data_IF_124793607155
#
_entry.id   IF_124793607155
#
_cell.length_a   1.000
_cell.length_b   1.000
_cell.length_c   1.000
_cell.angle_alpha   90.00
_cell.angle_beta   90.00
_cell.angle_gamma   90.00
#
_symmetry.space_group_name_H-M   'P 1'
#
loop_
_entity.id
_entity.type
_entity.pdbx_description
1 polymer ?
#
# COMPACT_ATOMS: atom_id res chain seq x y z
N UNK A 1 -36.73 -20.50 51.98
CA UNK A 1 -35.36 -20.67 50.84
C UNK A 1 -34.26 -20.56 51.68
N UNK A 2 -33.52 -21.92 51.68
CA UNK A 2 -32.48 -21.87 52.15
C UNK A 2 -31.20 -21.09 52.09
N UNK A 3 -30.63 -20.44 53.06
CA UNK A 3 -29.64 -19.45 52.87
C UNK A 3 -28.38 -19.93 51.86
N UNK A 4 -27.91 -21.28 51.40
CA UNK A 4 -27.15 -21.49 50.45
C UNK A 4 -27.39 -20.74 48.73
N UNK A 5 -29.03 -21.11 48.86
CA UNK A 5 -29.29 -20.39 47.31
C UNK A 5 -29.49 -18.84 46.97
N UNK A 6 -29.35 -18.17 48.18
CA UNK A 6 -29.05 -16.86 47.92
C UNK A 6 -27.80 -16.33 48.02
N UNK A 7 -27.33 -16.72 48.48
CA UNK A 7 -25.60 -16.67 48.67
C UNK A 7 -24.78 -16.91 47.22
N UNK A 8 -25.49 -17.89 46.85
CA UNK A 8 -25.14 -18.43 45.21
C UNK A 8 -25.20 -17.77 44.22
N UNK A 9 -26.71 -17.16 44.20
CA UNK A 9 -27.28 -16.03 43.81
C UNK A 9 -26.77 -14.86 43.18
N UNK A 10 -26.41 -14.34 44.63
CA UNK A 10 -25.85 -13.30 44.81
C UNK A 10 -24.19 -12.81 44.17
N UNK A 11 -23.63 -14.15 44.33
CA UNK A 11 -22.08 -13.93 44.27
C UNK A 11 -22.09 -13.99 41.97
N UNK A 12 -23.10 -14.88 41.61
CA UNK A 12 -22.87 -15.06 40.04
C UNK A 12 -23.61 -13.35 39.59
N UNK A 13 -24.48 -12.74 40.65
CA UNK A 13 -24.95 -11.37 40.49
C UNK A 13 -23.69 -10.79 40.03
N UNK A 14 -23.02 -10.85 41.00
CA UNK A 14 -21.91 -9.99 41.53
C UNK A 14 -20.96 -9.86 39.99
N UNK A 15 -20.34 -11.23 39.33
CA UNK A 15 -19.56 -11.83 38.80
C UNK A 15 -20.35 -11.33 37.34
N UNK A 16 -21.53 -11.40 37.18
CA UNK A 16 -22.10 -10.86 35.66
C UNK A 16 -21.85 -8.94 35.68
N UNK A 17 -22.22 -8.63 36.65
CA UNK A 17 -21.76 -6.98 36.93
C UNK A 17 -20.60 -6.80 36.71
N UNK A 18 -19.56 -7.53 36.97
CA UNK A 18 -18.18 -7.16 37.13
C UNK A 18 -17.56 -7.60 35.56
N UNK A 19 -18.41 -8.78 35.08
CA UNK A 19 -17.83 -9.01 33.22
C UNK A 19 -18.62 -7.52 32.18
N UNK A 20 -19.87 -7.36 32.59
CA UNK A 20 -20.39 -5.78 32.13
C UNK A 20 -19.61 -5.06 31.85
N UNK A 21 -19.65 -4.64 33.51
CA UNK A 21 -18.44 -3.36 33.69
C UNK A 21 -17.04 -3.98 32.97
N UNK A 22 -16.23 -4.52 32.68
CA UNK A 22 -14.89 -4.53 31.72
C UNK A 22 -15.46 -4.74 30.29
N UNK A 23 -17.14 -5.04 30.23
CA UNK A 23 -17.11 -4.82 28.42
C UNK A 23 -17.44 -3.73 28.24
N UNK A 24 -18.20 -2.62 28.78
CA UNK A 24 -18.14 -1.22 28.58
C UNK A 24 -17.04 -0.62 28.58
N UNK A 25 -15.97 -0.85 29.83
CA UNK A 25 -14.79 -0.01 30.10
C UNK A 25 -14.05 -0.64 28.54
N UNK A 26 -14.20 -1.68 27.80
CA UNK A 26 -13.75 -1.93 26.65
C UNK A 26 -14.04 -1.51 25.39
N UNK A 27 -15.44 -1.29 25.47
CA UNK A 27 -16.08 -0.79 24.54
C UNK A 27 -15.80 0.97 24.37
N UNK A 28 -16.07 1.10 25.58
CA UNK A 28 -15.26 3.41 26.01
C UNK A 28 -14.21 3.52 25.81
N UNK A 29 -13.40 2.13 25.65
CA UNK A 29 -11.97 2.43 25.04
C UNK A 29 -11.72 2.52 23.96
N UNK A 30 -12.50 1.48 22.91
CA UNK A 30 -12.66 1.48 21.46
C UNK A 30 -12.95 2.98 21.31
N UNK A 31 -14.37 3.22 21.64
CA UNK A 31 -15.08 4.44 21.34
C UNK A 31 -14.23 5.92 21.39
N UNK A 32 -13.10 5.52 22.59
CA UNK A 32 -12.17 6.93 22.78
C UNK A 32 -11.19 6.84 21.91
N UNK A 33 -11.32 6.15 20.77
CA UNK A 33 -10.18 6.33 19.57
C UNK A 33 -10.82 7.15 18.69
N UNK A 34 -11.77 7.68 19.11
CA UNK A 34 -12.52 8.49 17.40
C UNK A 34 -13.30 9.24 18.53
N UNK A 35 -12.96 10.47 19.26
CA UNK A 35 -13.68 11.73 19.70
C UNK A 35 -12.73 12.87 20.47
N UNK A 36 -11.65 13.49 19.76
CA UNK A 36 -11.77 14.58 20.39
C UNK A 36 -11.83 15.58 19.54
N UNK A 37 -12.72 16.33 19.69
CA UNK A 37 -13.27 17.95 19.25
C UNK A 37 -12.00 18.46 18.94
N UNK A 38 -11.62 19.11 17.63
CA UNK A 38 -10.52 19.92 17.52
C UNK A 38 -11.27 21.67 17.85
N UNK A 39 -10.32 22.23 18.81
CA UNK A 39 -10.62 23.38 18.87
C UNK A 39 -10.65 24.22 18.07
N UNK A 40 -11.82 25.11 17.46
CA UNK A 40 -11.54 26.01 16.71
C UNK A 40 -10.70 27.39 17.02
N UNK A 41 -9.33 27.62 16.22
CA UNK A 41 -8.71 28.65 16.11
C UNK A 41 -9.28 29.82 15.12
N UNK A 42 -9.68 30.91 15.25
CA UNK A 42 -10.02 32.03 14.54
C UNK A 42 -9.38 31.79 13.51
N UNK A 43 -10.17 31.95 11.58
CA UNK A 43 -9.67 32.31 10.80
C UNK A 43 -9.35 33.68 10.56
N UNK A 44 -7.60 33.65 10.19
CA UNK A 44 -6.93 34.96 9.83
C UNK A 44 -6.26 34.50 8.66
N UNK A 45 -6.86 35.47 7.53
CA UNK A 45 -6.39 35.49 6.14
C UNK A 45 -5.36 34.49 5.27
N UNK A 46 -5.83 33.95 4.41
CA UNK A 46 -5.56 33.60 3.32
C UNK A 46 -4.05 33.73 2.67
N UNK A 47 -3.15 33.19 3.54
CA UNK A 47 -1.94 33.66 2.82
C UNK A 47 -1.46 31.60 1.93
N UNK A 48 -1.18 32.44 1.13
CA UNK A 48 -0.39 31.08 -0.03
C UNK A 48 -0.08 29.78 0.27
N UNK A 49 -0.01 28.88 0.17
CA UNK A 49 0.54 27.44 0.38
C UNK A 49 1.97 27.71 0.31
N UNK A 50 2.90 27.38 1.33
CA UNK A 50 4.48 27.48 0.67
C UNK A 50 4.98 25.86 -0.13
N UNK A 51 5.24 25.85 -1.26
CA UNK A 51 5.66 25.00 -1.71
C UNK A 51 6.33 24.07 -0.99
N UNK A 52 6.05 22.86 -0.79
CA UNK A 52 6.85 21.82 0.31
C UNK A 52 8.09 21.81 -0.41
N UNK A 53 9.00 22.37 -0.17
CA UNK A 53 10.74 21.71 -0.03
C UNK A 53 11.00 20.94 1.33
N UNK A 54 11.48 19.99 0.22
CA UNK A 54 11.93 18.86 1.29
C UNK A 54 13.29 19.48 2.00
N UNK A 55 12.54 19.41 3.60
CA UNK A 55 14.20 20.18 4.47
C UNK A 55 15.00 18.44 4.85
N UNK A 56 16.54 18.84 4.67
CA UNK A 56 16.92 17.97 5.56
C UNK A 56 17.32 18.68 6.77
N UNK A 57 16.70 18.22 7.78
CA UNK A 57 16.65 18.24 9.11
C UNK A 57 18.07 18.14 9.59
N UNK A 58 19.25 18.75 9.91
CA UNK A 58 20.42 17.88 10.79
C UNK A 58 19.62 17.78 12.19
N UNK A 59 20.31 16.57 12.55
CA UNK A 59 19.89 16.04 13.91
C UNK A 59 21.47 16.40 14.40
N UNK A 60 20.93 16.88 15.65
CA UNK A 60 22.38 17.35 16.46
C UNK A 60 22.44 16.29 17.13
N UNK A 61 23.96 15.80 17.17
CA UNK A 61 24.63 14.77 18.11
C UNK A 61 24.07 13.54 17.99
N UNK A 62 25.02 13.05 17.20
CA UNK A 62 25.41 11.57 16.80
C UNK A 62 25.91 11.30 15.71
N UNK A 63 27.48 10.98 15.52
CA UNK A 63 28.42 10.13 14.79
C UNK A 63 27.62 9.04 13.82
N UNK A 64 26.39 9.41 13.33
CA UNK A 64 26.11 8.11 12.22
C UNK A 64 25.80 8.97 10.79
N UNK A 65 26.71 8.43 9.81
CA UNK A 65 26.58 8.80 8.65
C UNK A 65 25.48 8.83 8.35
N UNK A 66 25.16 9.80 7.36
CA UNK A 66 24.27 10.85 6.92
C UNK A 66 23.46 9.94 5.62
N UNK A 67 23.05 8.61 5.70
CA UNK A 67 22.99 7.98 4.55
C UNK A 67 21.56 8.39 4.08
N UNK A 68 21.82 9.38 2.94
CA UNK A 68 21.34 9.47 1.89
C UNK A 68 19.35 9.04 1.37
N UNK A 69 18.70 9.38 2.37
CA UNK A 69 17.07 8.79 2.17
C UNK A 69 16.81 8.84 0.89
N UNK A 70 17.35 9.71 -0.14
CA UNK A 70 16.98 10.12 -1.35
C UNK A 70 17.25 11.24 -2.47
N UNK A 71 18.00 10.42 -3.68
CA UNK A 71 18.29 11.76 -4.38
C UNK A 71 17.21 12.23 -5.03
N UNK A 72 17.81 13.41 -6.21
CA UNK A 72 16.64 14.26 -7.43
C UNK A 72 17.57 13.64 -8.33
N UNK A 73 16.36 13.54 -9.18
CA UNK A 73 16.78 12.80 -10.37
C UNK A 73 16.18 13.73 -11.57
N UNK A 74 16.26 14.84 -12.47
CA UNK A 74 14.92 15.62 -12.95
C UNK A 74 14.12 16.61 -11.57
N UNK A 75 12.23 15.71 -11.87
CA UNK A 75 11.55 15.92 -11.27
C UNK A 75 11.31 15.06 -10.28
N UNK A 76 12.19 14.01 -10.48
CA UNK A 76 11.84 12.70 -8.95
C UNK A 76 12.63 12.30 -8.21
N UNK A 77 12.49 11.74 -7.34
CA UNK A 77 13.33 11.46 -6.09
C UNK A 77 13.73 9.72 -6.45
N UNK A 78 14.45 9.50 -6.12
CA UNK A 78 15.33 8.20 -6.32
C UNK A 78 15.46 7.62 -4.82
N UNK A 79 15.10 6.58 -4.16
CA UNK A 79 15.81 5.86 -2.97
C UNK A 79 16.90 4.81 -3.97
N UNK A 80 17.84 5.16 -3.11
CA UNK A 80 19.10 4.75 -3.47
C UNK A 80 19.07 3.48 -3.35
N UNK A 81 18.75 2.37 -1.69
CA UNK A 81 18.87 1.47 -1.32
C UNK A 81 17.75 1.08 -0.49
N UNK A 82 16.53 1.02 -1.37
CA UNK A 82 15.41 0.74 -0.53
C UNK A 82 15.45 -0.85 -0.25
N UNK A 83 14.67 -1.08 0.75
CA UNK A 83 14.56 -2.41 1.52
C UNK A 83 13.04 -2.82 1.80
N UNK A 84 12.24 -3.82 0.63
CA UNK A 84 10.81 -3.97 1.10
C UNK A 84 10.76 -4.37 2.81
N UNK A 85 9.99 -3.99 3.39
CA UNK A 85 9.47 -4.00 4.65
C UNK A 85 8.66 -4.78 5.09
N UNK A 86 8.36 -5.83 5.10
CA UNK A 86 7.59 -7.16 5.73
C UNK A 86 6.07 -6.84 6.42
N UNK A 87 4.84 -6.50 5.72
CA UNK A 87 4.11 -6.21 6.61
C UNK A 87 2.68 -6.77 6.29
N UNK A 88 1.69 -7.20 7.02
CA UNK A 88 0.32 -7.69 6.76
C UNK A 88 -0.10 -6.42 5.61
N UNK A 89 0.23 -5.58 5.73
CA UNK A 89 -0.51 -4.30 4.96
C UNK A 89 -0.27 -4.30 3.69
N UNK A 90 0.92 -4.64 3.54
CA UNK A 90 1.63 -4.72 1.85
C UNK A 90 0.29 -5.58 1.06
N UNK A 91 0.50 -5.15 -0.25
CA UNK A 91 -0.49 -5.38 -1.45
C UNK A 91 0.56 -5.66 -2.77
N UNK A 92 0.25 -5.98 -3.65
CA UNK A 92 1.24 -6.33 -5.22
C UNK A 92 1.60 -4.70 -5.29
N UNK A 93 0.69 -3.73 -5.37
CA UNK A 93 0.99 -2.24 -6.18
C UNK A 93 1.26 -1.47 -4.41
N UNK A 94 1.23 -2.34 -3.55
CA UNK A 94 1.26 -0.96 -2.42
C UNK A 94 2.47 -1.80 -1.45
N UNK A 95 3.19 -1.07 -0.99
CA UNK A 95 4.47 -1.61 -0.72
C UNK A 95 5.15 -0.90 0.33
N UNK A 96 5.35 -1.33 1.81
CA UNK A 96 6.08 -0.66 2.76
C UNK A 96 7.76 -0.66 2.50
N UNK A 97 8.18 0.41 1.95
CA UNK A 97 9.78 0.43 1.69
C UNK A 97 10.05 1.24 2.82
N UNK A 98 11.52 0.85 3.35
CA UNK A 98 12.31 1.51 4.23
C UNK A 98 13.72 1.98 3.22
N UNK A 99 14.24 3.31 3.25
CA UNK A 99 15.97 3.97 2.75
C UNK A 99 15.99 4.92 3.51
N UNK A 100 17.44 4.66 4.36
CA UNK A 100 17.90 5.02 5.15
C UNK A 100 17.05 4.97 6.59
N UNK A 101 16.89 5.59 6.96
CA UNK A 101 16.48 5.95 8.46
C UNK A 101 14.83 6.11 8.87
N UNK A 102 14.27 5.90 7.28
CA UNK A 102 13.01 6.08 7.37
C UNK A 102 12.09 4.76 6.27
N UNK A 103 10.83 4.52 6.85
CA UNK A 103 9.84 3.86 6.47
C UNK A 103 8.76 4.22 5.86
N UNK A 104 8.09 4.60 4.16
CA UNK A 104 6.81 4.99 3.51
C UNK A 104 6.40 3.77 2.66
N UNK A 105 5.10 3.97 2.89
CA UNK A 105 4.19 3.42 1.97
C UNK A 105 4.01 4.02 0.62
N UNK A 106 4.41 2.85 -0.30
CA UNK A 106 4.34 3.19 -1.97
C UNK A 106 3.28 2.52 -2.57
N UNK A 107 1.68 3.70 -3.25
CA UNK A 107 1.15 2.96 -4.22
C UNK A 107 2.00 2.63 -5.62
N UNK A 108 1.96 2.03 -6.49
CA UNK A 108 2.34 1.93 -7.73
C UNK A 108 1.34 2.96 -8.86
N UNK A 109 2.31 3.72 -9.92
CA UNK A 109 1.41 4.57 -10.00
C UNK A 109 0.93 3.77 -11.56
N UNK A 110 -0.25 3.87 -12.60
CA UNK A 110 -0.65 3.09 -13.47
C UNK A 110 -1.50 1.71 -13.47
N UNK A 111 -0.74 1.31 -12.47
CA UNK A 111 -1.57 -0.11 -11.74
C UNK A 111 -2.35 -0.25 -10.82
N UNK A 112 -3.73 -0.99 -11.03
CA UNK A 112 -4.36 -1.43 -9.77
C UNK A 112 -4.10 -3.28 -10.08
N UNK A 113 -3.20 -3.44 -8.59
CA UNK A 113 -3.01 -4.92 -8.70
C UNK A 113 -4.32 -5.57 -7.81
N UNK A 114 -4.31 -6.73 -7.73
CA UNK A 114 -5.40 -7.95 -7.68
C UNK A 114 -5.51 -7.81 -6.26
N UNK A 115 -6.63 -7.24 -5.17
CA UNK A 115 -6.47 -7.47 -3.40
C UNK A 115 -6.85 -8.69 -3.04
N UNK A 116 -6.12 -8.78 -2.09
CA UNK A 116 -6.12 -9.55 -1.19
C UNK A 116 -6.64 -9.87 0.16
N UNK A 117 -7.49 -8.61 0.42
CA UNK A 117 -8.40 -8.27 1.52
C UNK A 117 -9.72 -8.65 1.21
N UNK A 118 -10.22 -9.75 1.82
CA UNK A 118 -11.77 -10.03 1.21
C UNK A 118 -12.84 -8.98 1.96
N UNK A 119 -12.57 -7.93 2.90
CA UNK A 119 -13.66 -7.39 3.38
C UNK A 119 -12.99 -6.15 2.45
N UNK A 120 -13.22 -6.35 1.59
CA UNK A 120 -13.35 -4.95 0.20
C UNK A 120 -14.10 -5.66 -1.08
N UNK A 121 -15.78 -5.80 -0.63
CA UNK A 121 -16.43 -5.90 -1.72
C UNK A 121 -16.44 -5.50 -3.22
N UNK A 122 -16.99 -3.63 -3.31
CA UNK A 122 -16.70 -3.38 -3.98
C UNK A 122 -15.04 -3.39 -5.38
N UNK A 123 -14.22 -3.06 -4.47
CA UNK A 123 -12.57 -3.43 -4.94
C UNK A 123 -13.08 -4.96 -5.98
N UNK A 124 -13.63 -5.64 -5.07
CA UNK A 124 -13.53 -7.19 -5.84
C UNK A 124 -14.30 -7.10 -6.89
N UNK A 125 -15.57 -6.47 -7.02
CA UNK A 125 -16.38 -6.22 -8.10
C UNK A 125 -16.13 -6.03 -9.19
N UNK A 126 -15.16 -4.65 -8.81
CA UNK A 126 -14.48 -3.57 -10.10
C UNK A 126 -13.55 -4.68 -10.53
N UNK A 127 -12.84 -5.21 -9.72
CA UNK A 127 -11.64 -6.09 -10.17
C UNK A 127 -11.77 -7.58 -11.20
N UNK A 128 -12.58 -8.04 -10.71
CA UNK A 128 -13.46 -9.17 -11.02
C UNK A 128 -13.98 -9.03 -12.83
N UNK A 129 -15.09 -7.36 -12.62
CA UNK A 129 -15.37 -7.37 -14.38
C UNK A 129 -14.14 -7.09 -15.18
N UNK A 130 -12.96 -6.72 -14.32
CA UNK A 130 -12.45 -6.53 -15.60
C UNK A 130 -11.25 -7.67 -16.04
N UNK A 131 -11.10 -8.46 -14.59
CA UNK A 131 -10.84 -9.98 -15.28
C UNK A 131 -11.93 -10.68 -15.70
N UNK A 132 -12.56 -10.38 -15.98
CA UNK A 132 -13.68 -11.60 -16.92
C UNK A 132 -14.71 -12.04 -16.10
N UNK A 133 -15.38 -11.55 -15.59
CA UNK A 133 -15.61 -11.92 -13.69
C UNK A 133 -15.45 -12.82 -13.36
N UNK A 134 -13.82 -12.90 -12.93
CA UNK A 134 -13.36 -13.91 -12.07
C UNK A 134 -13.70 -14.04 -11.03
N UNK A 135 -14.00 -15.41 -10.00
CA UNK A 135 -14.87 -15.34 -9.12
C UNK A 135 -13.83 -14.72 -7.64
N UNK A 136 -14.24 -14.53 -6.60
CA UNK A 136 -14.36 -13.39 -5.22
C UNK A 136 -12.50 -14.74 -5.15
N UNK A 137 -12.75 -16.00 -4.73
CA UNK A 137 -11.71 -17.19 -4.61
C UNK A 137 -11.06 -16.14 -5.71
N UNK A 138 -10.63 -17.18 -6.71
CA UNK A 138 -9.46 -16.48 -7.74
C UNK A 138 -8.70 -15.09 -7.92
N UNK A 139 -10.04 -14.36 -7.64
CA UNK A 139 -8.99 -12.73 -7.58
C UNK A 139 -8.37 -12.90 -6.23
N UNK A 140 -8.91 -13.24 -4.96
CA UNK A 140 -7.76 -13.63 -4.02
C UNK A 140 -6.54 -14.34 -3.75
N UNK A 141 -6.56 -15.55 -4.47
CA UNK A 141 -5.78 -16.08 -5.11
C UNK A 141 -4.64 -15.43 -5.65
N UNK A 142 -5.27 -14.72 -6.49
CA UNK A 142 -4.03 -13.75 -7.72
C UNK A 142 -3.36 -13.05 -6.53
N UNK A 143 -4.38 -12.09 -5.65
CA UNK A 143 -3.82 -11.39 -4.87
C UNK A 143 -2.42 -11.76 -3.98
N UNK A 144 -2.92 -13.43 -3.91
CA UNK A 144 -2.30 -13.84 -2.69
C UNK A 144 -0.67 -14.64 -3.51
N UNK A 145 -0.70 -14.85 -4.75
CA UNK A 145 0.56 -14.83 -5.87
C UNK A 145 1.26 -13.84 -6.70
N UNK A 146 0.19 -12.75 -6.29
CA UNK A 146 1.05 -11.78 -6.61
C UNK A 146 1.87 -11.14 -5.50
N UNK A 147 1.68 -11.24 -4.64
CA UNK A 147 2.39 -10.34 -3.59
C UNK A 147 3.29 -11.41 -3.18
N UNK A 148 3.40 -12.82 -3.31
CA UNK A 148 3.99 -13.88 -3.29
C UNK A 148 5.46 -13.17 -4.51
N UNK A 149 5.17 -13.25 -5.40
CA UNK A 149 6.22 -12.46 -6.34
C UNK A 149 6.26 -11.39 -6.32
N UNK A 150 6.24 -10.24 -6.06
CA UNK A 150 6.50 -9.21 -5.39
C UNK A 150 7.68 -9.46 -4.24
N UNK A 151 7.06 -10.03 -2.92
CA UNK A 151 7.86 -10.56 -2.06
C UNK A 151 9.69 -11.34 -2.05
N UNK A 152 8.95 -12.34 -3.04
CA UNK A 152 10.57 -13.32 -4.00
C UNK A 152 11.45 -12.28 -4.83
N UNK A 153 10.73 -11.36 -5.52
CA UNK A 153 11.53 -10.61 -6.27
C UNK A 153 11.98 -9.55 -6.18
N UNK A 154 11.53 -8.54 -5.37
CA UNK A 154 12.27 -7.72 -4.10
C UNK A 154 13.12 -8.16 -3.04
N UNK A 155 13.47 -9.51 -2.53
CA UNK A 155 14.06 -9.81 -1.17
C UNK A 155 15.01 -10.14 -2.26
N UNK A 156 15.07 -10.52 -3.73
CA UNK A 156 16.09 -11.24 -4.44
C UNK A 156 17.07 -10.60 -5.38
N UNK A 157 16.61 -9.91 -5.55
CA UNK A 157 17.10 -8.43 -6.56
C UNK A 157 17.15 -6.99 -5.94
N UNK A 158 18.09 -6.41 -6.70
CA UNK A 158 18.52 -5.05 -6.16
C UNK A 158 16.96 -4.21 -6.88
N UNK A 159 16.49 -3.24 -6.25
CA UNK A 159 15.47 -2.17 -7.07
C UNK A 159 15.27 -0.54 -6.56
N UNK A 160 14.71 -0.22 -7.10
CA UNK A 160 14.92 1.62 -6.89
C UNK A 160 13.57 1.97 -6.81
N UNK A 161 13.52 2.86 -6.09
CA UNK A 161 12.14 3.54 -6.02
C UNK A 161 12.00 4.77 -6.81
N UNK A 162 11.19 5.26 -7.55
CA UNK A 162 11.06 6.98 -7.72
C UNK A 162 9.62 7.01 -7.46
N UNK A 163 10.09 8.35 -6.67
CA UNK A 163 8.85 8.86 -6.18
C UNK A 163 8.78 10.86 -6.57
N UNK A 164 7.60 10.80 -6.56
CA UNK A 164 7.50 12.80 -6.55
C UNK A 164 7.45 13.38 -5.43
N UNK A 165 6.84 12.35 -4.31
CA UNK A 165 6.63 12.53 -3.19
C UNK A 165 4.72 12.66 -3.20
N UNK A 166 4.33 12.48 -4.14
CA UNK A 166 2.79 12.75 -4.51
C UNK A 166 1.89 11.80 -3.58
N UNK A 167 0.93 12.55 -2.41
CA UNK A 167 0.22 11.70 -1.79
C UNK A 167 -1.19 11.14 -2.41
N UNK A 168 -1.17 9.76 -1.74
CA UNK A 168 -2.47 9.11 -2.25
C UNK A 168 -3.39 9.85 -1.67
N UNK A 169 -4.67 10.55 -2.00
CA UNK A 169 -5.40 11.58 -1.36
C UNK A 169 -6.12 10.25 -0.30
N UNK A 170 -6.02 11.52 0.77
CA UNK A 170 -6.83 10.92 1.90
C UNK A 170 -6.01 9.42 2.85
N UNK A 171 -4.70 9.28 2.62
CA UNK A 171 -3.44 8.50 3.33
C UNK A 171 -2.11 9.08 3.46
N UNK A 172 -1.45 8.29 4.36
CA UNK A 172 0.51 8.24 4.04
C UNK A 172 1.11 7.86 3.53
N UNK A 173 0.36 7.59 2.37
CA UNK A 173 0.74 6.99 1.19
C UNK A 173 1.28 7.84 0.31
N UNK A 174 2.41 7.29 -0.54
CA UNK A 174 2.77 7.82 -1.41
C UNK A 174 2.89 7.30 -3.02
N UNK A 175 2.60 7.91 -3.88
CA UNK A 175 2.59 7.14 -5.47
C UNK A 175 4.10 6.99 -6.03
N UNK A 176 4.69 5.78 -6.21
CA UNK A 176 5.86 5.73 -6.66
C UNK A 176 6.13 4.81 -8.13
N UNK A 177 7.38 4.65 -8.85
CA UNK A 177 7.47 3.69 -9.79
C UNK A 177 8.38 2.54 -9.07
N UNK A 178 8.59 1.40 -9.14
CA UNK A 178 9.45 0.36 -8.61
C UNK A 178 10.33 -0.24 -9.87
N UNK A 179 11.62 -0.34 -10.34
CA UNK A 179 12.46 -0.74 -11.33
C UNK A 179 13.15 -1.92 -10.14
N UNK A 180 13.36 -2.69 -11.08
CA UNK A 180 13.78 -4.15 -10.37
C UNK A 180 14.96 -4.74 -11.62
N UNK A 181 16.21 -5.27 -11.13
CA UNK A 181 17.45 -5.37 -11.47
C UNK A 181 17.72 -6.99 -11.68
N UNK A 182 17.10 -7.68 -12.30
CA UNK A 182 16.86 -8.98 -13.10
C UNK A 182 18.15 -9.22 -13.76
N UNK A 183 18.87 -8.38 -14.86
CA UNK A 183 19.85 -8.71 -15.56
C UNK A 183 20.31 -7.61 -15.50
N UNK A 184 21.75 -8.08 -15.20
CA UNK A 184 23.15 -6.55 -15.43
C UNK A 184 22.78 -6.04 -16.45
N UNK A 185 22.87 -4.24 -16.20
CA UNK A 185 22.73 -3.59 -16.68
C UNK A 185 21.41 -2.80 -16.98
N UNK A 186 20.11 -4.31 -16.82
CA UNK A 186 18.84 -3.87 -17.06
C UNK A 186 18.25 -3.51 -16.31
N UNK A 187 16.42 -2.62 -16.01
CA UNK A 187 15.72 -2.05 -15.07
C UNK A 187 14.58 -2.50 -15.81
N UNK A 188 13.92 -3.51 -15.03
CA UNK A 188 12.57 -4.14 -15.64
C UNK A 188 11.52 -3.44 -14.29
N UNK A 189 10.24 -2.75 -14.79
CA UNK A 189 9.39 -1.82 -14.32
C UNK A 189 8.35 -3.50 -13.66
N UNK A 190 8.47 -2.67 -11.87
CA UNK A 190 7.60 -3.63 -11.37
C UNK A 190 6.10 -3.70 -11.55
N UNK A 191 5.53 -2.65 -12.16
CA UNK A 191 4.43 -2.32 -12.74
C UNK A 191 4.06 -3.19 -13.82
N UNK A 192 4.78 -2.78 -14.84
CA UNK A 192 4.59 -3.92 -16.33
C UNK A 192 5.19 -5.34 -15.44
N UNK A 193 5.57 -5.84 -15.19
CA UNK A 193 5.87 -7.25 -14.63
C UNK A 193 4.45 -7.80 -14.18
N UNK A 194 4.12 -7.13 -13.53
CA UNK A 194 2.53 -7.55 -12.63
C UNK A 194 1.06 -7.45 -13.53
N UNK A 195 1.79 -6.12 -14.67
CA UNK A 195 0.43 -7.00 -15.54
C UNK A 195 0.91 -7.77 -16.56
N UNK A 196 1.89 -7.89 -16.44
CA UNK A 196 2.23 -8.75 -17.79
C UNK A 196 1.86 -10.51 -17.55
N UNK A 197 2.41 -10.99 -16.06
CA UNK A 197 1.69 -11.89 -15.24
C UNK A 197 0.41 -12.12 -14.70
N UNK A 198 -0.99 -11.00 -15.54
CA UNK A 198 -2.16 -10.92 -14.77
C UNK A 198 -2.56 -10.94 -13.60
N UNK A 199 -1.31 -10.28 -12.87
CA UNK A 199 -1.62 -9.81 -11.62
C UNK A 199 -1.95 -8.11 -11.05
N UNK A 200 -2.15 -7.76 -12.25
CA UNK A 200 -2.91 -6.42 -12.33
C UNK A 200 -3.61 -5.53 -13.08
N UNK A 201 -4.19 -5.28 -13.38
CA UNK A 201 -5.22 -3.85 -14.42
C UNK A 201 -4.00 -2.66 -14.92
N UNK A 202 -4.24 -1.80 -15.84
CA UNK A 202 -3.12 -0.94 -16.19
C UNK A 202 -4.57 0.24 -15.83
N UNK A 203 -4.91 0.37 -14.94
CA UNK A 203 -6.15 0.87 -14.08
C UNK A 203 -5.67 2.18 -13.09
N UNK A 204 -4.65 2.30 -12.57
CA UNK A 204 -3.93 2.96 -11.40
C UNK A 204 -3.82 4.52 -11.83
N UNK A 205 -3.43 5.36 -10.58
CA UNK A 205 -3.16 6.64 -10.98
C UNK A 205 -2.02 6.93 -12.50
N UNK A 206 -2.33 7.93 -12.99
CA UNK A 206 -1.57 8.49 -13.78
C UNK A 206 -0.76 9.36 -13.42
N UNK A 207 0.51 9.31 -13.97
CA UNK A 207 1.17 10.79 -14.16
C UNK A 207 2.02 11.09 -15.59
N UNK A 208 2.17 12.18 -15.70
CA UNK A 208 2.91 13.19 -16.40
C UNK A 208 4.32 13.00 -16.31
N UNK A 209 5.48 12.62 -17.13
CA UNK A 209 6.80 12.83 -17.41
C UNK A 209 7.69 11.70 -16.24
N UNK A 210 7.94 10.36 -16.79
CA UNK A 210 7.70 9.09 -16.31
C UNK A 210 9.45 9.52 -15.99
N UNK A 211 10.11 9.05 -14.81
CA UNK A 211 11.81 9.17 -14.24
C UNK A 211 12.62 8.42 -15.74
N UNK A 212 13.93 8.71 -15.79
CA UNK A 212 14.72 8.24 -16.57
C UNK A 212 14.87 7.08 -17.28
N UNK A 213 14.35 6.13 -16.73
CA UNK A 213 14.54 4.16 -16.91
C UNK A 213 13.17 3.66 -17.55
N UNK A 214 12.15 4.42 -18.02
CA UNK A 214 10.76 4.41 -17.97
C UNK A 214 10.64 5.44 -19.30
N UNK A 215 10.08 4.55 -20.27
CA UNK A 215 10.18 5.51 -21.58
C UNK A 215 8.75 6.58 -21.40
N UNK A 216 8.45 7.52 -22.15
CA UNK A 216 7.26 8.14 -22.12
C UNK A 216 5.96 7.94 -22.03
N UNK A 217 5.45 8.71 -20.78
CA UNK A 217 3.82 8.40 -20.38
C UNK A 217 3.09 7.28 -21.46
N UNK A 218 2.75 8.07 -22.95
CA UNK A 218 2.04 7.47 -23.82
C UNK A 218 2.68 6.01 -24.23
N UNK A 219 3.87 5.87 -24.40
CA UNK A 219 4.58 4.36 -25.04
C UNK A 219 5.08 3.77 -23.63
N UNK A 220 4.83 4.31 -22.42
CA UNK A 220 4.40 3.40 -21.34
C UNK A 220 3.08 2.64 -21.30
N UNK A 221 1.86 3.31 -21.32
CA UNK A 221 0.59 3.06 -21.29
C UNK A 221 0.44 2.16 -22.35
N UNK A 222 1.11 2.49 -23.71
CA UNK A 222 1.24 1.13 -25.19
C UNK A 222 1.70 0.14 -24.51
N UNK A 223 2.78 0.23 -23.70
CA UNK A 223 3.32 -1.02 -23.12
C UNK A 223 2.74 -1.82 -22.10
N UNK A 224 1.76 -0.93 -21.40
CA UNK A 224 1.11 -1.88 -20.48
C UNK A 224 -0.14 -2.38 -20.98
N UNK A 225 -0.41 -2.46 -22.07
CA UNK A 225 -1.46 -2.19 -22.89
C UNK A 225 -0.95 -4.00 -23.77
N UNK A 226 0.26 -4.23 -24.15
CA UNK A 226 0.86 -5.17 -24.87
C UNK A 226 1.07 -5.98 -23.35
N UNK A 227 1.57 -5.78 -22.56
CA UNK A 227 1.80 -6.58 -21.54
C UNK A 227 0.53 -7.14 -20.68
N UNK A 228 -0.47 -6.34 -20.74
CA UNK A 228 -1.98 -7.25 -20.82
C UNK A 228 -2.66 -7.59 -21.59
N UNK A 229 -2.56 -8.01 -23.04
CA UNK A 229 -2.55 -8.25 -23.80
C UNK A 229 -2.18 -9.70 -23.72
N UNK A 230 -0.81 -9.69 -23.41
CA UNK A 230 0.18 -10.88 -23.36
C UNK A 230 -0.44 -11.90 -21.84
N UNK A 231 -0.51 -11.09 -21.13
CA UNK A 231 -1.65 -12.02 -20.10
C UNK A 231 -3.04 -13.07 -20.19
N UNK A 232 -3.20 -11.85 -21.05
CA UNK A 232 -4.64 -12.62 -21.11
C UNK A 232 -4.32 -13.59 -21.95
N UNK A 233 -3.93 -13.71 -23.47
CA UNK A 233 -3.34 -14.60 -24.23
C UNK A 233 -3.12 -15.89 -23.92
N UNK A 234 -1.90 -16.18 -22.66
CA UNK A 234 -1.57 -16.76 -21.90
C UNK A 234 -2.51 -17.39 -20.88
N UNK A 235 -3.39 -16.80 -20.72
CA UNK A 235 -4.77 -17.48 -19.24
C UNK A 235 -3.51 -16.91 -18.14
N UNK A 236 -2.96 -16.00 -17.79
CA UNK A 236 -2.09 -15.48 -16.68
C UNK A 236 -2.87 -14.77 -15.42
N UNK A 237 -2.50 -15.34 -14.53
CA UNK A 237 -2.59 -14.74 -12.89
C UNK A 237 -3.80 -14.85 -13.25
N UNK A 238 -5.00 -13.67 -12.87
CA UNK A 238 -6.30 -13.51 -12.70
C UNK A 238 -7.12 -13.65 -13.92
N UNK A 239 -6.35 -13.79 -14.94
CA UNK A 239 -7.12 -13.75 -16.26
C UNK A 239 -7.18 -15.72 -16.62
N UNK A 240 -6.39 -16.53 -15.73
CA UNK A 240 -6.28 -18.18 -15.88
C UNK A 240 -7.83 -18.74 -14.81
N UNK A 241 -8.16 -17.57 -14.05
CA UNK A 241 -9.18 -18.05 -13.00
C UNK A 241 -10.64 -17.44 -13.30
N UNK A 242 -10.96 -16.91 -14.79
CA UNK A 242 -12.00 -16.84 -15.28
C UNK A 242 -13.02 -17.93 -15.71
N UNK A 243 -12.97 -18.84 -15.38
CA UNK A 243 -14.00 -20.45 -16.10
C UNK A 243 -14.79 -20.19 -14.79
#
# INVERSE_FOLDING_TARGET
MPPRAAIHNGIITVVILFFMLLLAMLLKARYRLHKEPVKAIPVAEAVAAPKAVPVAVPLEGTDQVHQARAYKQGEWWVLPEPKLVPGRANEADTLRIRSGPREDVFVLYFIDAADLIASRPKRFREQSAFFQNASTDAMLAAGADAMTFVSNLLSKHRFKVYTKWERVPDTERYYGFVTVDLEDGKHFDLGELLVRKGYAAPLGQQTSGLPAPLPKSDQYAAQLGKAMAVARSEHAGAWAKAE
#
